data_IF_441702780058
#
_entry.id   IF_441702780058
#
_cell.length_a   1.000
_cell.length_b   1.000
_cell.length_c   1.000
_cell.angle_alpha   90.00
_cell.angle_beta   90.00
_cell.angle_gamma   90.00
#
_symmetry.space_group_name_H-M   'P 1'
#
loop_
_entity.id
_entity.type
_entity.pdbx_description
1 polymer ?
#
# COMPACT_ATOMS: atom_id res chain seq x y z
N UNK A 1 -1.29 11.20 -25.00
CA UNK A 1 -0.95 10.91 -23.72
C UNK A 1 -0.17 10.78 -23.37
N UNK A 2 0.35 10.78 -21.98
CA UNK A 2 1.42 11.04 -21.32
C UNK A 2 1.69 9.76 -20.25
N UNK A 3 2.96 9.73 -20.60
CA UNK A 3 3.36 8.05 -19.05
C UNK A 3 4.77 8.57 -18.39
N UNK A 4 4.74 9.53 -17.59
CA UNK A 4 6.55 9.27 -16.77
C UNK A 4 6.10 8.79 -15.54
N UNK A 5 4.68 7.39 -15.40
CA UNK A 5 4.88 6.65 -14.27
C UNK A 5 5.85 5.53 -14.05
N UNK A 6 5.36 4.70 -15.16
CA UNK A 6 5.71 3.28 -15.04
C UNK A 6 5.82 2.73 -17.05
N UNK A 7 6.89 2.01 -17.54
CA UNK A 7 7.03 1.57 -18.63
C UNK A 7 5.98 0.61 -19.01
N UNK A 8 6.01 -0.44 -18.07
CA UNK A 8 5.41 -1.47 -17.94
C UNK A 8 3.42 -1.41 -18.30
N UNK A 9 3.05 0.05 -17.78
CA UNK A 9 1.37 0.26 -17.79
C UNK A 9 1.21 0.63 -18.86
N UNK A 10 2.39 0.65 -20.22
CA UNK A 10 1.76 1.25 -21.64
C UNK A 10 1.93 -0.28 -22.34
N UNK A 11 1.37 -0.33 -23.15
CA UNK A 11 1.96 -1.13 -24.42
C UNK A 11 2.15 -0.51 -25.27
N UNK A 12 3.45 -0.28 -25.28
CA UNK A 12 4.13 0.67 -26.72
C UNK A 12 3.70 0.27 -27.82
N UNK A 13 3.40 -1.37 -28.42
CA UNK A 13 3.01 -1.24 -29.56
C UNK A 13 1.80 -0.91 -29.77
N UNK A 14 0.61 -0.89 -28.98
CA UNK A 14 -0.84 0.31 -29.42
C UNK A 14 -0.59 1.06 -29.56
N UNK A 15 0.41 2.17 -28.51
CA UNK A 15 0.17 3.49 -28.29
C UNK A 15 1.03 3.60 -30.27
N UNK A 16 2.14 3.20 -30.31
CA UNK A 16 3.08 3.32 -31.70
C UNK A 16 1.99 3.25 -32.80
N UNK A 17 0.82 1.97 -33.03
CA UNK A 17 -0.70 2.07 -33.83
C UNK A 17 -1.38 3.02 -33.85
N UNK A 18 -1.39 3.20 -32.27
CA UNK A 18 -2.80 5.08 -32.21
C UNK A 18 -2.33 5.93 -32.50
N UNK A 19 -0.73 6.40 -32.73
CA UNK A 19 -0.45 7.27 -33.67
C UNK A 19 -0.35 7.42 -34.40
N UNK A 20 -0.14 5.96 -35.63
CA UNK A 20 0.02 5.94 -36.76
C UNK A 20 -1.52 6.39 -37.36
N UNK A 21 -2.30 5.55 -36.55
CA UNK A 21 -3.91 5.41 -37.04
C UNK A 21 -4.65 6.67 -36.12
N UNK A 22 -3.60 8.20 -35.87
CA UNK A 22 -3.89 9.28 -35.50
C UNK A 22 -5.37 9.46 -34.56
N UNK A 23 -5.10 8.16 -33.89
CA UNK A 23 -6.01 8.51 -32.57
C UNK A 23 -5.57 8.80 -31.50
N UNK A 24 -4.28 9.24 -30.78
CA UNK A 24 -3.91 9.93 -30.46
C UNK A 24 -2.95 10.93 -31.21
N UNK A 25 -2.97 12.52 -30.73
CA UNK A 25 -2.16 13.16 -31.28
C UNK A 25 -0.33 12.90 -30.80
N UNK A 26 -0.51 12.51 -29.43
CA UNK A 26 1.18 12.82 -29.12
C UNK A 26 1.41 11.53 -27.97
N UNK A 27 2.39 11.30 -28.12
CA UNK A 27 3.06 10.35 -26.83
C UNK A 27 3.96 11.10 -25.98
N UNK A 28 3.62 11.65 -24.90
CA UNK A 28 4.76 11.67 -23.93
C UNK A 28 5.49 10.96 -22.82
N UNK A 29 6.62 10.40 -22.96
CA UNK A 29 7.26 9.10 -21.97
C UNK A 29 8.66 9.78 -21.27
N UNK A 30 9.43 9.47 -20.17
CA UNK A 30 10.33 9.14 -20.34
C UNK A 30 11.07 7.62 -19.14
N UNK A 31 10.48 6.79 -20.73
CA UNK A 31 10.97 5.09 -20.78
C UNK A 31 10.71 5.30 -22.42
N UNK A 32 11.65 5.50 -22.69
CA UNK A 32 12.50 5.12 -24.46
C UNK A 32 12.33 3.58 -24.73
N UNK A 33 11.68 3.78 -25.68
CA UNK A 33 12.04 2.08 -26.62
C UNK A 33 12.99 2.50 -28.02
N UNK A 34 13.28 1.36 -28.41
CA UNK A 34 14.12 2.05 -30.03
C UNK A 34 13.07 2.31 -30.96
N UNK A 35 11.92 1.47 -31.07
CA UNK A 35 10.86 2.09 -31.86
C UNK A 35 10.57 3.27 -31.61
N UNK A 36 10.45 4.21 -30.19
CA UNK A 36 9.65 5.25 -30.20
C UNK A 36 10.75 6.71 -30.20
N UNK A 37 12.25 5.96 -30.71
CA UNK A 37 13.33 7.04 -30.81
C UNK A 37 13.32 6.64 -31.90
N UNK A 38 12.94 5.90 -32.84
CA UNK A 38 13.17 6.16 -34.48
C UNK A 38 11.85 6.64 -34.70
N UNK A 39 10.87 6.62 -34.16
CA UNK A 39 9.68 7.00 -33.95
C UNK A 39 9.55 8.56 -34.26
N UNK A 40 10.73 9.29 -33.20
CA UNK A 40 10.72 10.52 -32.37
C UNK A 40 11.43 11.48 -33.64
N UNK A 41 12.17 10.75 -34.56
CA UNK A 41 12.98 11.56 -35.39
C UNK A 41 12.61 11.34 -36.34
N UNK A 42 11.52 10.78 -36.76
CA UNK A 42 11.00 10.97 -38.32
C UNK A 42 9.37 11.73 -37.87
N UNK A 43 8.91 12.12 -37.34
CA UNK A 43 7.39 12.34 -36.47
C UNK A 43 7.67 13.32 -34.91
N UNK A 44 6.56 14.71 -35.48
CA UNK A 44 6.86 15.21 -33.60
C UNK A 44 5.80 14.75 -32.76
N UNK A 45 5.48 13.73 -33.19
CA UNK A 45 4.38 12.93 -32.07
C UNK A 45 4.46 12.33 -31.06
N UNK A 46 5.88 12.16 -31.09
CA UNK A 46 6.72 11.38 -29.76
C UNK A 46 7.88 12.20 -29.07
N UNK A 47 7.53 12.62 -27.97
CA UNK A 47 8.17 13.07 -27.33
C UNK A 47 8.46 12.62 -25.89
N UNK A 48 10.23 12.52 -26.39
CA UNK A 48 11.17 11.71 -24.84
C UNK A 48 11.55 12.65 -24.32
N UNK A 49 11.64 12.24 -23.00
CA UNK A 49 12.02 13.10 -21.44
C UNK A 49 13.36 12.02 -20.83
N UNK A 50 14.13 12.55 -20.24
CA UNK A 50 14.97 11.83 -19.76
C UNK A 50 13.87 11.58 -18.14
N UNK A 51 14.24 10.43 -17.59
CA UNK A 51 13.91 9.73 -16.43
C UNK A 51 14.46 10.46 -15.23
N UNK A 52 14.16 11.82 -14.80
CA UNK A 52 14.19 12.75 -13.59
C UNK A 52 13.37 13.24 -12.81
N UNK A 53 12.03 12.44 -13.01
CA UNK A 53 11.53 12.94 -11.87
C UNK A 53 11.57 12.79 -10.11
N UNK A 54 12.06 11.84 -9.75
CA UNK A 54 12.87 11.93 -8.62
C UNK A 54 14.23 11.88 -8.27
N UNK A 55 14.69 12.61 -9.40
CA UNK A 55 16.01 12.97 -8.65
C UNK A 55 16.70 14.24 -9.00
N UNK A 56 15.71 15.07 -8.42
CA UNK A 56 16.03 16.51 -7.64
C UNK A 56 16.64 16.11 -6.39
N UNK A 57 17.30 17.32 -5.58
CA UNK A 57 17.62 17.21 -4.11
C UNK A 57 16.44 17.13 -3.94
N UNK A 58 15.33 17.72 -3.84
CA UNK A 58 13.87 18.55 -3.07
C UNK A 58 13.20 16.67 -3.06
N UNK A 59 13.59 16.45 -4.09
CA UNK A 59 12.30 15.05 -4.21
C UNK A 59 13.17 14.01 -3.25
N UNK A 60 14.70 13.94 -3.72
CA UNK A 60 15.08 12.64 -2.89
C UNK A 60 15.02 12.85 -1.23
N UNK A 61 15.01 14.50 -0.38
CA UNK A 61 14.83 14.63 0.62
C UNK A 61 13.28 14.26 0.92
N UNK A 62 12.24 14.70 0.17
CA UNK A 62 10.70 14.43 0.64
C UNK A 62 10.74 13.20 0.43
N UNK A 63 11.00 12.40 -0.35
CA UNK A 63 10.81 10.62 -0.52
C UNK A 63 11.58 9.95 0.62
N UNK A 64 12.62 10.43 1.16
CA UNK A 64 13.38 10.13 2.01
C UNK A 64 12.64 10.66 3.24
N UNK A 65 11.80 12.03 3.80
CA UNK A 65 11.27 11.98 4.78
C UNK A 65 10.17 11.15 4.65
N UNK A 66 9.14 11.37 3.56
CA UNK A 66 7.80 10.72 3.15
C UNK A 66 8.39 9.21 4.23
N UNK A 67 8.95 8.00 3.29
CA UNK A 67 9.63 6.85 3.55
C UNK A 67 9.87 6.65 5.38
N UNK A 68 10.24 7.50 5.73
CA UNK A 68 10.25 7.43 7.32
C UNK A 68 9.04 7.74 8.27
N UNK A 69 8.88 8.51 8.01
CA UNK A 69 6.86 8.87 8.65
C UNK A 69 6.27 7.95 8.29
N UNK A 70 6.02 7.10 7.05
CA UNK A 70 5.43 6.13 7.00
C UNK A 70 5.67 5.43 7.64
N UNK A 71 7.09 4.58 7.53
CA UNK A 71 7.91 3.71 8.64
C UNK A 71 7.38 3.89 10.38
N UNK A 72 7.62 4.80 10.18
CA UNK A 72 7.48 5.18 11.78
C UNK A 72 5.91 5.04 12.14
N UNK A 73 4.91 5.80 11.45
CA UNK A 73 3.66 5.15 11.73
C UNK A 73 2.70 3.57 11.56
N UNK A 74 3.67 2.85 10.73
CA UNK A 74 3.23 1.82 11.03
C UNK A 74 4.26 0.53 12.03
N UNK A 75 4.92 1.15 12.58
CA UNK A 75 5.62 0.46 13.50
C UNK A 75 5.15 0.86 14.94
N UNK A 76 4.73 2.59 15.34
CA UNK A 76 4.36 2.65 16.59
C UNK A 76 2.52 2.94 16.26
N UNK A 77 1.82 2.58 15.65
CA UNK A 77 0.69 3.00 15.35
C UNK A 77 -0.30 1.70 14.54
N UNK A 78 0.71 0.72 14.01
CA UNK A 78 0.24 0.06 12.71
C UNK A 78 -0.43 0.47 11.66
N UNK A 79 -0.56 1.89 11.63
CA UNK A 79 -1.26 2.66 10.60
C UNK A 79 -0.62 2.27 8.89
N UNK A 80 -0.99 2.34 8.07
CA UNK A 80 -0.69 1.83 6.67
C UNK A 80 -1.27 3.13 5.86
N UNK A 81 -0.17 3.78 5.25
CA UNK A 81 -0.43 4.52 4.10
C UNK A 81 0.56 4.71 2.90
N UNK A 82 -0.19 4.73 1.98
CA UNK A 82 0.84 4.20 0.38
C UNK A 82 0.83 3.04 -0.11
N UNK A 83 0.33 2.57 0.84
CA UNK A 83 0.91 0.93 0.47
C UNK A 83 -0.28 0.51 -0.94
N UNK A 84 1.16 -0.40 -1.95
CA UNK A 84 0.72 -0.74 -3.02
C UNK A 84 -0.24 -2.13 -2.41
N UNK A 85 0.02 -3.03 -1.71
CA UNK A 85 -0.42 -4.40 -1.33
C UNK A 85 -1.46 -4.62 -0.15
N UNK A 86 -1.29 -3.31 1.18
CA UNK A 86 -2.27 -3.80 2.01
C UNK A 86 -3.36 -2.28 1.58
N UNK A 87 -4.22 -2.90 2.57
CA UNK A 87 -5.61 -1.29 2.70
C UNK A 87 -5.10 -0.09 3.02
N UNK A 88 -5.30 0.93 2.97
CA UNK A 88 -5.36 1.95 3.63
C UNK A 88 -5.69 2.15 5.09
N UNK A 89 -5.02 1.95 6.53
CA UNK A 89 -5.74 2.03 7.71
C UNK A 89 -5.37 3.04 8.20
N UNK A 90 -5.87 3.79 9.14
CA UNK A 90 -5.87 4.68 9.57
C UNK A 90 -7.04 4.74 11.04
N UNK A 91 -6.19 4.67 12.56
CA UNK A 91 -7.32 4.44 13.53
C UNK A 91 -6.27 5.49 14.61
N UNK A 92 -7.03 6.75 14.87
CA UNK A 92 -6.52 7.47 15.84
C UNK A 92 -6.22 6.92 17.07
N UNK A 93 -5.13 6.93 17.84
CA UNK A 93 -4.76 6.16 19.30
C UNK A 93 -5.62 6.33 19.79
N UNK A 94 -6.11 5.93 20.79
CA UNK A 94 -6.88 6.00 21.57
C UNK A 94 -6.80 5.15 22.94
N UNK A 95 -5.75 4.64 23.15
CA UNK A 95 -5.25 3.77 24.54
C UNK A 95 -3.41 3.67 23.85
N UNK A 96 -2.45 2.94 24.93
CA UNK A 96 -1.36 2.89 24.79
C UNK A 96 -1.25 1.02 24.30
N UNK A 97 -2.78 0.14 24.61
CA UNK A 97 -2.69 -0.97 23.99
C UNK A 97 -3.35 -1.36 22.67
N UNK A 98 -2.46 -1.26 21.58
CA UNK A 98 -2.92 -1.28 19.74
C UNK A 98 -2.74 -2.64 19.88
N UNK A 99 -3.31 -3.79 19.23
CA UNK A 99 -3.04 -5.10 18.53
C UNK A 99 -3.35 -4.44 17.00
N UNK A 100 -2.25 -5.05 16.04
CA UNK A 100 -2.03 -4.80 14.99
C UNK A 100 -1.89 -6.19 14.45
N UNK A 101 -3.42 -6.51 13.69
CA UNK A 101 -3.41 -7.94 13.39
C UNK A 101 -3.42 -8.11 11.41
N UNK A 102 -2.55 -8.56 10.54
CA UNK A 102 -2.59 -9.32 9.46
C UNK A 102 -3.66 -10.67 9.13
N UNK A 103 -4.50 -10.66 8.60
CA UNK A 103 -4.98 -11.62 8.53
C UNK A 103 -6.01 -12.32 6.89
N UNK A 104 -6.33 -12.98 6.54
CA UNK A 104 -6.93 -13.48 5.40
C UNK A 104 -8.04 -13.05 5.87
N UNK A 105 -9.17 -12.51 4.93
CA UNK A 105 -10.27 -11.82 4.78
C UNK A 105 -11.43 -12.54 4.12
N UNK A 106 -11.66 -13.13 5.60
CA UNK A 106 -12.76 -14.74 5.23
C UNK A 106 -13.33 -14.05 6.11
N UNK A 107 -14.77 -14.89 6.25
CA UNK A 107 -15.81 -14.92 7.23
C UNK A 107 -15.85 -15.58 8.62
N UNK A 108 -15.75 -15.42 9.44
CA UNK A 108 -16.12 -15.78 10.81
C UNK A 108 -14.24 -15.28 11.36
N UNK A 109 -12.86 -14.54 10.58
CA UNK A 109 -11.73 -14.40 11.24
C UNK A 109 -11.88 -13.54 12.26
N UNK A 110 -12.49 -12.19 12.12
CA UNK A 110 -12.82 -10.89 13.01
C UNK A 110 -13.48 -11.83 14.52
N UNK A 111 -14.84 -12.64 14.51
CA UNK A 111 -15.49 -12.72 15.67
C UNK A 111 -14.69 -13.75 16.27
N UNK A 112 -13.77 -14.54 15.85
CA UNK A 112 -12.93 -15.54 16.44
C UNK A 112 -11.95 -14.78 17.01
N UNK A 113 -11.08 -13.98 16.78
CA UNK A 113 -9.84 -12.68 17.26
C UNK A 113 -10.99 -11.84 18.54
N UNK A 114 -11.85 -11.09 17.77
CA UNK A 114 -12.42 -10.43 19.29
C UNK A 114 -13.31 -11.57 20.45
N UNK A 115 -13.71 -12.96 19.85
CA UNK A 115 -13.78 -14.07 21.14
C UNK A 115 -12.55 -14.29 21.72
N UNK A 116 -11.64 -14.37 21.37
CA UNK A 116 -10.46 -14.65 22.34
C UNK A 116 -9.76 -13.49 23.23
N UNK A 117 -10.44 -12.44 22.66
CA UNK A 117 -10.16 -11.37 23.62
C UNK A 117 -10.95 -11.03 24.77
N UNK A 118 -12.61 -11.18 24.41
CA UNK A 118 -13.39 -11.76 25.39
C UNK A 118 -13.25 -12.73 26.87
N UNK A 119 -12.76 -13.64 26.22
CA UNK A 119 -12.11 -15.05 27.16
C UNK A 119 -11.16 -14.26 28.12
N UNK A 120 -10.33 -13.07 28.13
CA UNK A 120 -9.69 -12.61 28.76
C UNK A 120 -9.91 -11.77 29.28
N UNK A 121 -11.36 -11.49 29.46
CA UNK A 121 -12.04 -10.19 29.76
C UNK A 121 -11.58 -8.83 29.29
N UNK A 122 -11.56 -8.69 28.35
CA UNK A 122 -10.57 -7.51 27.55
C UNK A 122 -11.67 -6.44 26.96
N UNK A 123 -11.80 -5.33 26.81
CA UNK A 123 -12.66 -4.63 26.80
C UNK A 123 -12.10 -4.00 25.39
N UNK A 124 -12.78 -3.76 24.31
CA UNK A 124 -12.49 -2.86 22.75
C UNK A 124 -12.58 -1.65 22.97
N UNK A 125 -11.80 -0.80 22.81
CA UNK A 125 -12.26 0.82 23.41
C UNK A 125 -12.35 0.98 21.92
N UNK A 126 -12.10 0.80 20.55
CA UNK A 126 -11.89 0.98 19.71
C UNK A 126 -11.33 -0.22 18.30
N UNK A 127 -11.71 -0.14 17.20
CA UNK A 127 -11.72 -1.30 16.09
C UNK A 127 -11.83 -0.58 14.71
N UNK A 128 -10.86 -0.80 13.61
CA UNK A 128 -10.91 -0.95 12.88
C UNK A 128 -10.28 -1.76 12.01
N UNK A 129 -11.14 -2.70 10.83
CA UNK A 129 -10.77 -3.58 9.69
C UNK A 129 -10.97 -3.09 8.44
N UNK A 130 -9.75 -3.24 7.56
CA UNK A 130 -10.03 -2.46 6.64
C UNK A 130 -9.48 -4.19 5.43
N UNK A 131 -9.53 -4.07 4.41
CA UNK A 131 -9.40 -5.12 4.23
C UNK A 131 -9.35 -4.89 2.19
N UNK A 132 -8.15 -5.26 1.58
CA UNK A 132 -7.92 -5.28 0.03
C UNK A 132 -7.32 -6.80 -0.22
N UNK A 133 -8.42 -7.09 -1.36
CA UNK A 133 -7.67 -8.70 -2.16
C UNK A 133 -8.32 -9.38 -0.71
N UNK A 134 -7.46 -10.64 -0.70
CA UNK A 134 -7.24 -11.99 0.24
C UNK A 134 -6.93 -11.65 1.28
N UNK A 135 -6.64 -9.76 1.65
CA UNK A 135 -5.18 -9.68 3.03
C UNK A 135 -6.45 -8.56 4.02
N UNK A 136 -6.80 -9.03 5.11
CA UNK A 136 -7.44 -7.76 5.89
C UNK A 136 -6.31 -7.45 6.87
N UNK A 137 -6.26 -6.32 7.68
CA UNK A 137 -5.72 -5.44 8.48
C UNK A 137 -6.66 -5.13 9.63
N UNK A 138 -6.45 -5.40 11.11
CA UNK A 138 -7.81 -4.92 12.03
C UNK A 138 -6.76 -4.48 12.76
N UNK A 139 -7.07 -3.18 13.42
CA UNK A 139 -6.22 -2.56 14.09
C UNK A 139 -7.45 -2.42 15.59
N UNK A 140 -6.68 -3.09 16.74
CA UNK A 140 -8.11 -3.21 17.94
C UNK A 140 -7.35 -2.44 18.90
N UNK A 141 -7.63 -0.98 19.61
CA UNK A 141 -7.40 -0.64 21.53
C UNK A 141 -8.01 -1.32 22.01
N UNK A 142 -7.35 -1.99 22.78
CA UNK A 142 -7.98 -2.42 24.16
C UNK A 142 -7.68 -1.06 25.33
N UNK A 143 -8.88 -1.81 26.75
CA UNK A 143 -8.63 -0.83 27.67
C UNK A 143 -7.58 -1.24 28.58
N UNK A 144 -6.83 -2.69 28.45
CA UNK A 144 -5.97 -3.21 29.59
C UNK A 144 -4.64 -4.05 28.17
N UNK A 145 -3.68 -4.61 28.78
CA UNK A 145 -2.77 -4.78 27.88
C UNK A 145 -2.96 -6.23 27.66
N UNK A 146 -3.01 -6.87 26.64
CA UNK A 146 -3.52 -8.28 26.01
C UNK A 146 -1.94 -8.92 27.14
N UNK A 147 -2.58 -10.28 27.35
CA UNK A 147 -1.75 -11.41 28.09
C UNK A 147 -0.89 -12.07 26.65
N UNK A 148 0.47 -12.47 27.07
CA UNK A 148 1.33 -13.12 26.15
C UNK A 148 0.24 -14.24 25.56
N UNK A 149 -0.41 -14.77 26.32
CA UNK A 149 -1.29 -16.28 25.70
C UNK A 149 -2.22 -15.62 24.90
N UNK A 150 -2.66 -14.57 24.90
CA UNK A 150 -3.91 -14.06 24.49
C UNK A 150 -3.07 -13.93 22.76
N UNK A 151 -1.86 -13.02 23.05
CA UNK A 151 -1.24 -13.06 21.42
C UNK A 151 -0.57 -14.30 20.67
N UNK A 152 -0.12 -15.19 21.35
CA UNK A 152 -0.13 -16.55 21.44
C UNK A 152 -1.40 -17.11 20.65
N UNK A 153 -2.21 -17.00 20.89
CA UNK A 153 -3.88 -17.99 20.74
C UNK A 153 -3.74 -16.99 19.59
N UNK A 154 -3.86 -15.94 19.23
CA UNK A 154 -4.45 -15.30 18.14
C UNK A 154 -3.36 -16.05 17.05
N UNK A 155 -1.46 -15.42 17.30
CA UNK A 155 -0.86 -16.16 16.52
C UNK A 155 -0.90 -17.37 15.90
N UNK A 156 -1.30 -18.52 16.54
CA UNK A 156 -2.04 -19.46 16.09
C UNK A 156 -2.75 -20.29 15.37
N UNK A 157 -3.90 -19.11 15.09
CA UNK A 157 -4.88 -19.20 14.17
C UNK A 157 -4.39 -19.33 12.47
N UNK A 158 -5.40 -20.81 12.46
CA UNK A 158 -4.82 -20.72 10.53
C UNK A 158 -4.94 -19.79 9.73
N UNK A 159 -5.81 -18.53 10.13
CA UNK A 159 -6.27 -17.23 9.17
C UNK A 159 -5.14 -15.78 9.50
N UNK A 160 -4.37 -16.37 10.72
CA UNK A 160 -3.76 -14.97 10.69
C UNK A 160 -2.66 -15.28 10.56
N UNK A 161 -2.06 -14.54 9.97
CA UNK A 161 -0.31 -14.42 9.14
C UNK A 161 0.30 -13.63 10.24
N UNK A 162 0.28 -11.94 11.15
CA UNK A 162 0.89 -11.62 12.10
C UNK A 162 0.18 -11.38 13.12
N UNK A 163 0.48 -10.82 14.33
CA UNK A 163 -0.17 -10.19 15.44
C UNK A 163 1.01 -9.46 16.01
N UNK A 164 0.86 -8.31 16.51
CA UNK A 164 2.08 -7.45 17.22
C UNK A 164 1.16 -6.41 18.19
N UNK A 165 1.56 -5.94 18.92
CA UNK A 165 1.27 -4.85 20.09
C UNK A 165 2.57 -3.47 19.46
N UNK A 166 1.63 -2.77 19.23
CA UNK A 166 2.14 -1.32 19.04
C UNK A 166 2.01 -0.66 20.33
#
# INVERSE_FOLDING_TARGET
LINLSRGAIVNNEDVLEALANKNISCFVTDFPTPEMIKRSNEYEDVILMPHLGASTQEAEVNCAIMAAEQANRFLKDGEIINSVNFPRVKLGRTTENRLVIVHKDEPGVIGRITGEIAVENLNIVDMINKSRNEIAITLIDLQLQPSKKLIDTIKKMKRVFSVRIC
#
